data_IF_502505339379
#
_entry.id   IF_502505339379
#
_cell.length_a   1.000
_cell.length_b   1.000
_cell.length_c   1.000
_cell.angle_alpha   90.00
_cell.angle_beta   90.00
_cell.angle_gamma   90.00
#
_symmetry.space_group_name_H-M   'P 1'
#
loop_
_entity.id
_entity.type
_entity.pdbx_description
1 polymer ?
#
# COMPACT_ATOMS: atom_id res chain seq x y z
N UNK A 1 48.46 -24.56 -35.50
CA UNK A 1 47.09 -24.55 -36.63
C UNK A 1 45.77 -24.62 -36.36
N UNK A 2 45.38 -23.93 -36.26
CA UNK A 2 43.89 -23.73 -36.25
C UNK A 2 43.65 -21.69 -36.51
N UNK A 3 42.67 -21.32 -37.48
CA UNK A 3 42.17 -20.09 -37.98
C UNK A 3 41.37 -19.21 -37.20
N UNK A 4 41.77 -18.41 -36.78
CA UNK A 4 40.30 -17.71 -35.91
C UNK A 4 38.73 -17.78 -36.54
N UNK A 5 37.54 -17.53 -36.17
CA UNK A 5 36.75 -17.51 -37.03
C UNK A 5 36.92 -16.14 -37.18
N UNK A 6 36.02 -15.78 -39.09
CA UNK A 6 35.50 -14.22 -39.25
C UNK A 6 34.79 -13.96 -38.30
N UNK A 7 35.43 -12.08 -37.60
CA UNK A 7 33.93 -11.62 -37.19
C UNK A 7 32.95 -11.23 -37.90
N UNK A 8 31.61 -11.38 -37.51
CA UNK A 8 30.51 -11.14 -38.21
C UNK A 8 30.37 -9.75 -38.60
N UNK A 9 30.96 -8.95 -39.17
CA UNK A 9 30.25 -7.55 -39.95
C UNK A 9 28.46 -7.91 -39.82
N UNK A 10 27.91 -7.91 -38.53
CA UNK A 10 26.83 -7.37 -38.57
C UNK A 10 26.26 -6.16 -39.58
N UNK A 11 25.82 -6.50 -40.78
CA UNK A 11 24.98 -4.90 -41.84
C UNK A 11 24.48 -4.71 -41.38
N UNK A 12 24.55 -3.15 -41.51
CA UNK A 12 23.82 -2.05 -41.44
C UNK A 12 22.05 -2.20 -42.40
N UNK A 13 21.29 -2.57 -41.59
CA UNK A 13 19.75 -2.70 -42.19
C UNK A 13 19.62 -1.47 -42.62
N UNK A 14 19.42 -1.72 -44.27
CA UNK A 14 18.54 -0.08 -45.14
C UNK A 14 17.25 0.51 -44.31
N UNK A 15 17.12 1.27 -43.40
CA UNK A 15 16.48 2.12 -43.15
C UNK A 15 15.44 2.87 -44.32
N UNK A 16 15.11 1.98 -44.98
CA UNK A 16 13.98 2.18 -45.78
C UNK A 16 13.51 1.40 -46.67
N UNK A 17 12.09 0.21 -46.64
CA UNK A 17 11.34 -0.46 -47.39
C UNK A 17 10.62 1.33 -48.55
N UNK A 18 11.40 1.50 -49.32
CA UNK A 18 10.95 1.99 -51.11
C UNK A 18 9.55 1.13 -51.24
N UNK A 19 8.97 1.22 -51.23
CA UNK A 19 7.47 0.30 -52.08
C UNK A 19 6.21 0.02 -51.28
N UNK A 20 5.76 0.61 -49.91
CA UNK A 20 4.56 0.77 -49.51
C UNK A 20 3.75 2.09 -49.92
N UNK A 21 2.51 1.90 -50.18
CA UNK A 21 1.62 3.02 -50.73
C UNK A 21 1.38 3.93 -49.39
N UNK A 22 1.62 4.79 -49.53
CA UNK A 22 1.23 5.75 -48.36
C UNK A 22 -0.30 5.95 -48.37
N UNK A 23 -0.59 5.54 -47.30
CA UNK A 23 -1.53 5.81 -46.40
C UNK A 23 -2.29 6.99 -46.96
N UNK A 24 -3.20 7.52 -47.50
CA UNK A 24 -3.64 8.90 -48.02
C UNK A 24 -3.67 9.65 -46.38
N UNK A 25 -3.34 10.75 -46.39
CA UNK A 25 -3.81 11.81 -45.23
C UNK A 25 -4.50 11.45 -44.40
N UNK A 26 -5.00 11.02 -43.20
CA UNK A 26 -6.33 11.35 -42.43
C UNK A 26 -6.60 13.10 -42.73
N UNK A 27 -8.02 13.01 -42.32
CA UNK A 27 -8.46 14.18 -41.99
C UNK A 27 -7.47 15.47 -41.42
N UNK A 28 -7.49 16.46 -42.13
CA UNK A 28 -7.10 17.42 -41.40
C UNK A 28 -7.30 18.26 -40.32
N UNK A 29 -6.34 17.54 -39.19
CA UNK A 29 -7.07 18.01 -37.65
C UNK A 29 -7.72 19.43 -37.77
N UNK A 30 -8.72 19.18 -36.64
CA UNK A 30 -9.77 20.21 -37.00
C UNK A 30 -8.66 21.84 -36.47
N UNK A 31 -9.00 22.99 -36.86
CA UNK A 31 -8.74 23.99 -36.93
C UNK A 31 -8.67 24.41 -34.74
N UNK A 32 -7.64 25.04 -34.69
CA UNK A 32 -7.94 25.60 -33.07
C UNK A 32 -8.31 26.23 -32.58
N UNK A 33 -9.86 26.94 -33.49
CA UNK A 33 -10.74 27.54 -32.91
C UNK A 33 -11.73 26.41 -32.51
N UNK A 34 -11.92 25.42 -33.17
CA UNK A 34 -12.99 24.17 -33.23
C UNK A 34 -12.53 23.36 -31.97
N UNK A 35 -11.58 23.36 -32.00
CA UNK A 35 -10.52 22.45 -30.90
C UNK A 35 -11.12 22.76 -29.32
N UNK A 36 -10.85 24.83 -29.45
CA UNK A 36 -11.28 24.79 -28.14
C UNK A 36 -12.65 24.90 -27.49
N UNK A 37 -13.51 24.92 -28.33
CA UNK A 37 -15.06 24.58 -28.17
C UNK A 37 -15.27 23.44 -27.90
N UNK A 38 -14.85 22.07 -28.30
CA UNK A 38 -15.32 21.13 -28.20
C UNK A 38 -15.50 20.04 -26.89
N UNK A 39 -14.66 20.53 -25.87
CA UNK A 39 -14.38 20.44 -24.58
C UNK A 39 -14.38 21.26 -23.03
N UNK A 40 -15.52 21.68 -22.86
CA UNK A 40 -15.16 21.73 -21.47
C UNK A 40 -15.70 20.31 -20.90
N UNK A 41 -14.22 19.89 -19.93
CA UNK A 41 -14.31 19.02 -19.42
C UNK A 41 -15.38 18.34 -18.56
N UNK A 42 -16.24 18.06 -18.22
CA UNK A 42 -17.06 17.53 -17.02
C UNK A 42 -16.41 17.49 -15.68
N UNK A 43 -16.55 19.08 -14.50
CA UNK A 43 -15.74 18.71 -13.58
C UNK A 43 -15.54 17.35 -12.87
N UNK A 44 -14.63 17.03 -12.56
CA UNK A 44 -14.47 15.45 -11.96
C UNK A 44 -15.27 15.65 -10.33
N UNK A 45 -16.42 15.39 -10.62
CA UNK A 45 -17.04 14.89 -8.88
C UNK A 45 -16.27 13.90 -7.95
N UNK A 46 -15.81 14.59 -6.83
CA UNK A 46 -15.21 13.29 -6.16
C UNK A 46 -16.35 12.57 -5.39
N UNK A 47 -16.46 11.40 -5.18
CA UNK A 47 -17.39 10.41 -4.91
C UNK A 47 -16.84 10.59 -3.50
N UNK A 48 -18.04 11.53 -2.36
CA UNK A 48 -18.12 11.97 -1.33
C UNK A 48 -18.66 10.96 -0.51
N UNK A 49 -17.75 10.17 0.40
CA UNK A 49 -17.88 8.89 1.23
C UNK A 49 -17.96 9.12 2.83
N UNK A 50 -19.26 9.55 3.50
CA UNK A 50 -19.28 9.63 5.17
C UNK A 50 -19.49 8.49 5.51
N UNK A 51 -19.11 8.37 6.62
CA UNK A 51 -18.89 7.22 7.28
C UNK A 51 -18.94 7.73 9.03
N UNK A 52 -20.07 6.97 9.36
CA UNK A 52 -20.81 7.67 10.61
C UNK A 52 -20.05 7.20 12.00
N UNK A 53 -19.86 7.59 13.28
CA UNK A 53 -19.40 7.99 14.28
C UNK A 53 -18.73 6.25 14.52
N UNK A 54 -20.11 5.70 14.80
CA UNK A 54 -20.08 4.25 15.33
C UNK A 54 -18.86 3.61 14.44
N UNK A 55 -19.28 3.24 13.26
CA UNK A 55 -18.47 2.87 12.34
C UNK A 55 -16.95 3.23 12.26
N UNK A 56 -16.77 4.17 12.27
CA UNK A 56 -14.89 4.68 12.55
C UNK A 56 -14.54 4.42 13.98
N UNK A 57 -15.75 4.14 15.27
CA UNK A 57 -15.21 3.31 16.58
C UNK A 57 -14.96 1.83 16.23
N UNK A 58 -15.89 1.30 15.54
CA UNK A 58 -15.77 -0.33 15.32
C UNK A 58 -14.33 -0.55 14.65
N UNK A 59 -13.63 0.02 13.52
CA UNK A 59 -12.62 -0.16 13.00
C UNK A 59 -11.50 0.11 13.74
N UNK A 60 -11.73 1.32 14.68
CA UNK A 60 -10.64 1.89 15.34
C UNK A 60 -10.56 0.28 16.64
N UNK A 61 -11.49 0.03 17.11
CA UNK A 61 -11.39 -0.97 18.06
C UNK A 61 -11.08 -2.55 17.64
N UNK A 62 -11.25 -2.36 16.29
CA UNK A 62 -10.67 -4.02 15.34
C UNK A 62 -9.21 -3.99 15.16
N UNK A 63 -8.66 -2.89 14.96
CA UNK A 63 -7.27 -2.41 14.90
C UNK A 63 -6.63 -2.55 16.15
N UNK A 64 -7.26 -2.25 17.76
CA UNK A 64 -6.28 -2.23 18.86
C UNK A 64 -6.95 -3.75 18.96
N UNK A 65 -7.75 -4.70 19.19
CA UNK A 65 -8.33 -5.68 19.88
C UNK A 65 -7.89 -6.77 19.04
N UNK A 66 -8.63 -6.56 17.76
CA UNK A 66 -8.17 -8.20 16.92
C UNK A 66 -6.84 -8.83 16.77
N UNK A 67 -6.46 -9.63 16.88
CA UNK A 67 -5.11 -10.41 16.75
C UNK A 67 -5.35 -11.25 15.09
N UNK A 68 -4.45 -10.93 14.46
CA UNK A 68 -4.00 -12.25 13.21
C UNK A 68 -3.27 -13.09 13.45
N UNK A 69 -3.15 -14.47 13.57
CA UNK A 69 -2.34 -15.19 13.50
C UNK A 69 -1.69 -15.02 12.33
N UNK A 70 0.00 -14.94 12.50
CA UNK A 70 0.83 -15.06 11.47
C UNK A 70 2.18 -16.08 11.47
N UNK A 71 1.87 -16.84 10.70
CA UNK A 71 2.77 -18.50 10.64
C UNK A 71 3.98 -17.76 9.82
N UNK A 72 4.54 -16.57 9.33
CA UNK A 72 5.70 -15.78 8.61
C UNK A 72 6.68 -15.83 9.71
N UNK A 73 8.21 -16.13 9.19
CA UNK A 73 8.75 -15.83 10.51
C UNK A 73 9.14 -14.07 10.23
N UNK A 74 9.13 -13.48 11.58
CA UNK A 74 9.58 -11.94 11.07
C UNK A 74 10.40 -11.24 10.75
N UNK A 75 10.92 -11.08 9.83
CA UNK A 75 12.12 -10.49 9.29
C UNK A 75 12.87 -9.57 10.65
N UNK A 76 13.64 -10.34 11.15
CA UNK A 76 14.09 -9.47 12.36
C UNK A 76 15.46 -8.48 11.69
N UNK A 77 15.82 -7.20 11.93
CA UNK A 77 16.64 -6.15 11.23
C UNK A 77 17.86 -6.89 11.32
N UNK A 78 18.75 -7.32 10.33
CA UNK A 78 20.04 -7.89 10.13
C UNK A 78 21.33 -7.32 11.59
N UNK A 79 21.34 -7.59 13.07
CA UNK A 79 22.13 -6.65 13.46
C UNK A 79 23.33 -6.13 13.32
N UNK A 80 23.78 -5.14 13.94
CA UNK A 80 25.22 -4.76 13.89
C UNK A 80 26.28 -5.43 15.08
N UNK A 81 27.47 -5.79 14.94
CA UNK A 81 28.20 -6.65 16.05
C UNK A 81 28.03 -5.61 17.15
N UNK A 82 28.02 -6.10 18.53
CA UNK A 82 27.76 -5.40 19.56
C UNK A 82 26.62 -4.98 20.01
N UNK A 83 25.46 -4.94 19.55
CA UNK A 83 24.08 -4.82 19.77
C UNK A 83 23.57 -5.85 21.11
N UNK A 84 23.13 -5.59 22.02
CA UNK A 84 22.67 -5.94 23.42
C UNK A 84 21.24 -7.06 22.79
N UNK A 85 21.06 -8.30 22.63
CA UNK A 85 20.05 -9.10 22.12
C UNK A 85 18.51 -8.67 23.09
N UNK A 86 18.00 -7.48 22.54
CA UNK A 86 16.33 -7.57 22.92
C UNK A 86 15.79 -8.44 22.76
N UNK A 87 15.86 -9.28 23.43
CA UNK A 87 15.45 -10.76 23.62
C UNK A 87 13.22 -10.54 24.09
N UNK A 88 13.03 -9.28 24.42
CA UNK A 88 12.02 -9.27 24.84
C UNK A 88 10.80 -8.54 24.20
N UNK A 89 10.60 -8.43 23.10
CA UNK A 89 9.15 -7.87 22.49
C UNK A 89 8.89 -9.22 21.54
N UNK A 90 9.14 -10.33 21.58
CA UNK A 90 9.20 -11.25 20.55
C UNK A 90 7.74 -12.23 21.46
N UNK A 91 6.63 -11.53 21.30
CA UNK A 91 5.62 -12.22 21.79
C UNK A 91 5.50 -14.21 21.53
N UNK A 92 5.72 -14.70 22.61
CA UNK A 92 5.74 -16.48 22.50
C UNK A 92 4.91 -17.04 21.33
N UNK A 93 5.25 -17.94 20.72
CA UNK A 93 4.69 -18.21 19.21
C UNK A 93 3.63 -19.08 20.24
N UNK A 94 2.06 -18.86 20.10
CA UNK A 94 0.98 -20.05 20.50
C UNK A 94 1.03 -20.92 19.48
N UNK A 95 0.09 -21.83 19.78
CA UNK A 95 -0.57 -23.08 19.38
C UNK A 95 -1.86 -23.06 18.54
N UNK A 96 -2.16 -22.76 17.10
CA UNK A 96 -3.46 -22.34 17.10
C UNK A 96 -4.03 -23.41 16.89
N UNK A 97 -5.38 -23.54 16.63
CA UNK A 97 -6.40 -24.33 16.80
C UNK A 97 -6.26 -25.33 15.96
N UNK A 98 -5.42 -25.15 14.59
CA UNK A 98 -4.88 -26.44 13.51
C UNK A 98 -3.24 -26.38 13.45
N UNK A 99 -2.69 -26.69 14.87
CA UNK A 99 -1.49 -27.13 15.52
C UNK A 99 -0.67 -26.63 15.17
N UNK A 100 -0.27 -25.37 14.32
CA UNK A 100 0.44 -24.93 13.93
C UNK A 100 1.02 -23.35 14.52
N UNK A 101 1.93 -23.03 14.48
CA UNK A 101 2.83 -22.48 15.63
C UNK A 101 2.59 -20.59 15.09
N UNK A 102 2.52 -19.96 15.54
CA UNK A 102 2.38 -18.68 15.26
C UNK A 102 2.36 -17.57 16.14
N UNK A 103 2.39 -16.66 15.54
CA UNK A 103 2.61 -15.05 16.37
C UNK A 103 1.83 -14.51 15.89
N UNK A 104 0.36 -13.94 17.31
CA UNK A 104 -0.57 -13.04 17.06
C UNK A 104 -0.02 -12.37 16.76
N UNK A 105 -0.56 -10.64 15.71
CA UNK A 105 -0.15 -9.81 15.20
C UNK A 105 -1.36 -8.38 15.93
N UNK A 106 -0.98 -7.42 15.33
CA UNK A 106 -2.33 -6.49 15.50
C UNK A 106 -2.48 -6.56 13.70
N UNK A 107 -3.81 -6.29 13.52
CA UNK A 107 -4.01 -6.08 12.10
C UNK A 107 -3.78 -5.15 11.22
N UNK A 108 -3.63 -5.45 9.76
CA UNK A 108 -2.32 -4.24 9.02
C UNK A 108 -3.71 -3.44 8.66
N UNK A 109 -3.30 -2.45 8.50
CA UNK A 109 -4.42 -1.38 7.76
C UNK A 109 -5.00 -1.96 6.47
N UNK A 110 -4.47 -3.01 5.75
CA UNK A 110 -4.53 -3.48 4.51
C UNK A 110 -5.70 -4.51 4.62
N UNK A 111 -5.43 -5.41 5.45
CA UNK A 111 -6.42 -6.40 6.26
C UNK A 111 -7.66 -5.66 6.80
N UNK A 112 -7.81 -4.80 7.56
CA UNK A 112 -8.59 -3.49 7.67
C UNK A 112 -9.86 -3.35 6.69
N UNK A 113 -9.12 -2.71 5.59
CA UNK A 113 -9.59 -2.08 4.16
C UNK A 113 -10.32 -3.31 3.76
N UNK A 114 -9.66 -4.40 3.77
CA UNK A 114 -10.04 -5.53 2.48
C UNK A 114 -11.54 -5.66 3.44
N UNK A 115 -11.31 -5.89 5.12
CA UNK A 115 -12.55 -6.52 5.75
C UNK A 115 -13.59 -5.47 5.91
N UNK A 116 -13.32 -4.13 5.58
CA UNK A 116 -14.42 -3.11 6.28
C UNK A 116 -14.99 -2.46 4.28
N UNK A 117 -14.35 -2.92 3.53
CA UNK A 117 -14.37 -2.56 2.45
C UNK A 117 -13.87 -0.65 2.49
N UNK A 118 -13.20 -0.12 3.47
CA UNK A 118 -13.04 1.12 3.79
C UNK A 118 -11.23 1.65 3.00
N UNK A 119 -11.42 2.74 2.05
CA UNK A 119 -9.59 2.55 1.83
C UNK A 119 -8.69 2.83 2.83
N UNK A 120 -7.41 2.14 2.98
CA UNK A 120 -6.27 2.34 3.46
C UNK A 120 -6.43 3.91 4.18
N UNK A 121 -6.06 4.83 3.43
CA UNK A 121 -5.63 6.25 4.02
C UNK A 121 -7.01 6.77 5.01
N UNK A 122 -7.86 6.80 4.02
CA UNK A 122 -9.39 6.86 5.23
C UNK A 122 -8.62 6.10 6.85
N UNK A 123 -8.49 5.15 6.48
CA UNK A 123 -8.12 4.53 8.20
C UNK A 123 -7.51 4.75 8.79
N UNK A 124 -6.23 5.24 8.16
CA UNK A 124 -5.10 5.78 8.71
C UNK A 124 -5.29 7.47 9.46
N UNK A 125 -6.15 7.99 8.50
CA UNK A 125 -6.65 9.41 9.02
C UNK A 125 -7.49 9.42 10.53
N UNK A 126 -8.18 8.19 10.54
CA UNK A 126 -8.63 8.27 11.74
C UNK A 126 -8.22 7.18 12.77
N UNK A 127 -6.96 6.76 12.37
CA UNK A 127 -5.95 5.90 13.64
C UNK A 127 -5.08 7.21 14.20
N UNK A 128 -4.86 8.09 13.32
CA UNK A 128 -4.45 9.39 13.36
C UNK A 128 -4.82 10.34 14.68
N UNK A 129 -6.39 10.09 14.49
CA UNK A 129 -7.26 11.43 15.48
C UNK A 129 -8.07 10.50 16.06
N UNK A 130 -7.37 8.79 16.33
CA UNK A 130 -8.55 8.37 17.05
C UNK A 130 -8.64 8.99 18.78
N UNK A 131 -7.90 9.01 19.08
CA UNK A 131 -8.27 10.43 20.66
C UNK A 131 -8.98 10.93 20.32
N UNK A 132 -9.52 11.78 19.66
CA UNK A 132 -10.41 12.34 19.45
C UNK A 132 -11.81 11.90 18.99
N UNK A 133 -12.04 10.66 18.34
CA UNK A 133 -12.89 9.79 17.80
C UNK A 133 -13.39 8.87 19.02
N UNK A 134 -12.54 8.95 19.73
CA UNK A 134 -12.48 7.58 21.39
C UNK A 134 -12.80 8.20 22.48
N UNK A 135 -13.10 10.13 22.28
CA UNK A 135 -13.48 11.11 23.70
C UNK A 135 -14.72 10.86 23.41
N UNK A 136 -14.96 10.47 25.15
CA UNK A 136 -16.49 10.58 25.63
C UNK A 136 -17.10 9.05 25.53
N UNK A 137 -16.23 8.00 25.06
CA UNK A 137 -16.73 6.55 24.57
C UNK A 137 -16.23 5.68 25.98
N UNK A 138 -15.68 6.18 26.54
CA UNK A 138 -14.97 5.25 27.84
C UNK A 138 -14.11 4.29 27.31
N UNK A 139 -13.30 4.21 26.41
CA UNK A 139 -11.92 3.54 25.86
C UNK A 139 -11.16 3.94 25.99
N UNK A 140 -10.23 3.64 26.98
CA UNK A 140 -8.94 4.38 27.14
C UNK A 140 -8.06 3.77 26.01
N UNK A 141 -7.66 4.80 24.62
CA UNK A 141 -6.11 4.32 24.22
C UNK A 141 -5.23 4.27 25.15
N UNK A 142 -4.25 3.46 25.32
CA UNK A 142 -3.00 3.52 25.83
C UNK A 142 -2.00 4.41 24.97
N UNK A 143 -2.07 5.33 25.78
CA UNK A 143 -1.26 6.49 25.51
C UNK A 143 0.25 6.53 24.82
N UNK A 144 0.90 6.51 23.52
CA UNK A 144 1.92 6.20 23.33
C UNK A 144 2.23 7.18 23.31
N UNK A 145 2.94 8.28 24.20
CA UNK A 145 3.89 9.02 24.29
C UNK A 145 4.31 9.16 23.10
N UNK A 146 5.28 10.85 22.58
CA UNK A 146 6.33 10.96 21.45
C UNK A 146 7.41 10.12 22.04
N UNK A 147 7.39 9.55 20.98
CA UNK A 147 8.63 8.15 21.69
C UNK A 147 8.79 6.51 21.91
N UNK A 148 6.96 6.21 21.60
CA UNK A 148 7.06 4.72 21.34
C UNK A 148 7.03 4.14 22.91
N UNK A 149 7.24 4.94 23.69
CA UNK A 149 6.49 3.91 25.00
C UNK A 149 5.54 3.96 25.45
N UNK A 150 5.00 2.70 25.87
CA UNK A 150 3.47 3.05 26.52
C UNK A 150 3.93 2.66 28.01
N UNK A 151 3.53 4.32 28.59
CA UNK A 151 3.31 4.49 29.94
C UNK A 151 1.81 3.63 30.20
N UNK A 152 2.41 2.38 30.73
CA UNK A 152 1.65 1.50 32.15
C UNK A 152 1.78 2.32 33.74
N UNK A 153 0.88 2.22 34.09
CA UNK A 153 1.00 2.80 35.59
C UNK A 153 0.11 1.36 35.78
#
# INVERSE_FOLDING_TARGET
>A
MAPNPPTPQGGRRPLTQKGLPRKKPGPAPKPLSERLMQKSLKPVRRVERSYPKERKIEVLLYLLNHRVPDARPRKVPRRRIGQPHESELTQPMVRDENGELVWYRAPTYAEASEFWKIPTPTIQGWWDSRDKLLEGTGIEVPGVGPGGMSTAL
#
